data_IF_776668545420
#
_entry.id   IF_776668545420
#
_cell.length_a   1.000
_cell.length_b   1.000
_cell.length_c   1.000
_cell.angle_alpha   90.00
_cell.angle_beta   90.00
_cell.angle_gamma   90.00
#
_symmetry.space_group_name_H-M   'P 1'
#
loop_
_entity.id
_entity.type
_entity.pdbx_description
1 polymer ?
#
# COMPACT_ATOMS: atom_id res chain seq x y z
N UNK A 1 25.63 5.03 7.77
CA UNK A 1 26.87 5.55 8.41
C UNK A 1 26.74 6.29 9.22
N UNK A 2 27.59 6.30 10.47
CA UNK A 2 27.91 7.45 11.97
C UNK A 2 28.08 8.80 11.48
N UNK A 3 29.06 9.32 10.47
CA UNK A 3 28.71 10.64 9.58
C UNK A 3 27.52 11.05 9.49
N UNK A 4 26.55 10.38 8.27
CA UNK A 4 25.64 10.61 7.98
C UNK A 4 24.69 10.90 8.67
N UNK A 5 24.38 9.99 10.12
CA UNK A 5 23.77 9.74 10.94
C UNK A 5 23.93 11.18 11.88
N UNK A 6 25.24 11.74 12.33
CA UNK A 6 25.46 12.79 12.85
C UNK A 6 24.98 14.16 12.63
N UNK A 7 25.46 13.87 10.55
CA UNK A 7 25.22 14.91 9.72
C UNK A 7 23.42 15.19 9.94
N UNK A 8 22.44 14.54 9.53
CA UNK A 8 21.17 14.55 9.17
C UNK A 8 20.94 14.75 10.56
N UNK A 9 20.96 14.15 12.07
CA UNK A 9 20.57 14.92 13.20
C UNK A 9 20.75 16.06 14.07
N UNK A 10 22.02 16.40 13.39
CA UNK A 10 22.58 17.93 13.67
C UNK A 10 21.13 18.98 11.75
N UNK A 11 21.15 18.69 11.39
CA UNK A 11 20.51 19.25 10.48
C UNK A 11 18.66 19.72 10.73
N UNK A 12 18.39 18.08 11.21
CA UNK A 12 17.15 18.24 11.71
C UNK A 12 16.59 18.98 13.21
N UNK A 13 17.54 19.34 14.13
CA UNK A 13 17.71 19.64 15.24
C UNK A 13 17.70 21.31 14.69
N UNK A 14 18.04 21.69 13.67
CA UNK A 14 18.97 22.96 12.99
C UNK A 14 17.36 23.55 12.51
N UNK A 15 16.69 22.94 12.53
CA UNK A 15 15.01 22.97 11.60
C UNK A 15 14.35 23.11 13.11
N UNK A 16 14.46 22.15 13.57
CA UNK A 16 13.41 22.05 14.97
C UNK A 16 13.40 23.48 15.45
N UNK A 17 14.61 24.02 15.76
CA UNK A 17 14.94 24.84 16.51
C UNK A 17 14.30 26.35 15.56
N UNK A 18 14.06 26.53 14.36
CA UNK A 18 13.49 27.16 13.91
C UNK A 18 11.70 27.58 14.45
N UNK A 19 11.41 26.94 14.82
CA UNK A 19 9.96 26.74 15.33
C UNK A 19 8.99 27.06 13.86
N UNK A 20 9.71 26.80 12.85
CA UNK A 20 8.04 26.81 12.01
C UNK A 20 7.66 25.58 11.60
N UNK A 21 6.47 25.49 11.22
CA UNK A 21 6.02 24.05 11.25
C UNK A 21 5.72 23.62 9.70
N UNK A 22 5.94 24.72 9.08
CA UNK A 22 6.14 24.43 7.50
C UNK A 22 7.68 24.31 7.09
N UNK A 23 8.59 24.11 7.38
CA UNK A 23 9.87 23.96 7.01
C UNK A 23 10.19 22.80 7.86
N UNK A 24 11.08 21.32 7.42
CA UNK A 24 11.41 20.16 7.36
C UNK A 24 12.51 19.30 6.94
N UNK A 25 13.12 18.92 7.52
CA UNK A 25 14.41 18.37 7.07
C UNK A 25 14.36 16.61 6.52
N UNK A 26 14.38 16.33 5.48
CA UNK A 26 14.36 15.06 4.77
C UNK A 26 15.30 14.27 4.53
N UNK A 27 15.71 13.18 5.68
CA UNK A 27 16.82 12.44 4.93
C UNK A 27 16.79 11.55 3.13
N UNK A 28 17.47 11.67 2.43
CA UNK A 28 17.39 10.77 1.66
C UNK A 28 16.11 9.48 1.51
N UNK A 29 16.21 9.21 2.65
CA UNK A 29 14.64 7.87 2.60
C UNK A 29 13.92 8.50 3.09
N UNK A 30 13.69 9.39 3.42
CA UNK A 30 12.57 10.46 3.88
C UNK A 30 12.21 11.31 3.06
N UNK A 31 13.08 11.53 1.90
CA UNK A 31 12.79 12.72 0.66
C UNK A 31 12.23 11.62 -0.12
N UNK A 32 12.55 10.25 -0.37
CA UNK A 32 11.99 9.29 -1.42
C UNK A 32 10.59 8.57 -1.26
N UNK A 33 10.68 8.51 0.51
CA UNK A 33 9.20 8.03 0.85
C UNK A 33 8.30 9.74 0.60
N UNK A 34 8.55 10.55 1.06
CA UNK A 34 7.83 11.74 0.57
C UNK A 34 7.32 11.91 -0.87
N UNK A 35 8.41 11.75 -1.84
CA UNK A 35 8.06 12.01 -3.18
C UNK A 35 6.99 10.72 -3.97
N UNK A 36 7.29 9.74 -3.17
CA UNK A 36 6.46 8.73 -3.68
C UNK A 36 4.71 8.96 -3.24
N UNK A 37 4.94 9.48 -1.54
CA UNK A 37 3.79 9.88 -1.45
C UNK A 37 3.11 10.43 -2.26
N UNK A 38 3.71 11.91 -2.46
CA UNK A 38 3.10 13.00 -3.61
C UNK A 38 3.19 12.35 -5.05
N UNK A 39 3.31 11.48 -5.40
CA UNK A 39 2.99 10.41 -6.39
C UNK A 39 2.15 9.39 -6.20
N UNK A 40 1.60 9.38 -5.06
CA UNK A 40 0.19 8.51 -4.75
C UNK A 40 1.03 7.14 -5.20
N UNK A 41 2.34 6.93 -5.09
CA UNK A 41 2.80 5.36 -5.21
C UNK A 41 3.36 4.87 -3.58
N UNK A 42 3.65 3.48 -3.30
CA UNK A 42 3.88 2.74 -2.81
C UNK A 42 4.77 1.66 -3.10
N UNK A 43 6.09 1.60 -2.37
CA UNK A 43 6.44 -0.06 -2.62
C UNK A 43 6.71 -1.18 -1.90
N UNK A 44 5.85 -1.80 -2.07
CA UNK A 44 5.36 -3.05 -1.56
C UNK A 44 4.94 -4.14 -2.81
N UNK A 45 4.12 -5.20 -2.24
CA UNK A 45 3.19 -6.15 -2.92
C UNK A 45 1.83 -5.78 -3.49
N UNK A 46 1.08 -4.98 -3.32
CA UNK A 46 0.23 -4.51 -3.63
C UNK A 46 -1.24 -5.13 -3.28
N UNK A 47 -1.22 -5.08 -2.19
CA UNK A 47 -2.55 -5.44 -1.34
C UNK A 47 -3.28 -4.31 -0.20
N UNK A 48 -4.25 -3.78 -0.05
CA UNK A 48 -4.75 -3.52 0.99
C UNK A 48 -5.78 -4.48 2.03
N UNK A 49 -5.23 -3.88 2.72
CA UNK A 49 -5.68 -4.86 4.31
C UNK A 49 -6.55 -3.95 5.19
N UNK A 50 -7.64 -4.66 5.56
CA UNK A 50 -8.08 -4.40 7.30
C UNK A 50 -8.18 -5.07 8.43
N UNK A 51 -8.24 -4.69 9.18
CA UNK A 51 -8.34 -5.54 10.45
C UNK A 51 -9.52 -5.98 11.15
N UNK A 52 -10.32 -7.00 11.03
CA UNK A 52 -11.65 -7.59 11.86
C UNK A 52 -11.49 -7.61 13.40
N UNK A 53 -12.56 -7.06 13.89
CA UNK A 53 -12.91 -7.70 15.09
C UNK A 53 -11.92 -8.34 16.15
N UNK A 54 -12.11 -9.25 15.82
CA UNK A 54 -11.37 -10.01 16.54
C UNK A 54 -9.47 -10.48 16.49
N UNK A 55 -9.27 -9.14 15.68
CA UNK A 55 -7.66 -8.96 15.25
C UNK A 55 -7.13 -9.60 14.71
N UNK A 56 -7.96 -10.66 13.50
CA UNK A 56 -7.05 -10.69 12.32
C UNK A 56 -7.06 -9.71 11.16
N UNK A 57 -6.00 -10.01 9.69
CA UNK A 57 -5.78 -9.15 9.02
C UNK A 57 -6.40 -9.44 7.72
N UNK A 58 -6.98 -8.92 7.03
CA UNK A 58 -7.95 -9.20 5.84
C UNK A 58 -7.31 -8.88 4.64
N UNK A 59 -6.96 -9.10 3.59
CA UNK A 59 -6.83 -8.62 2.13
C UNK A 59 -8.71 -8.38 1.70
N UNK A 60 -8.59 -6.65 1.87
CA UNK A 60 -9.44 -5.87 1.28
C UNK A 60 -9.61 -5.92 -0.09
N UNK A 61 -8.36 -5.55 -0.87
CA UNK A 61 -8.21 -5.45 -2.25
C UNK A 61 -7.10 -5.65 -3.17
N UNK A 62 -6.38 -6.05 -3.85
CA UNK A 62 -5.57 -5.96 -4.64
C UNK A 62 -5.01 -5.49 -5.72
N UNK A 63 -4.27 -4.72 -5.67
CA UNK A 63 -3.90 -3.68 -6.63
C UNK A 63 -3.60 -4.26 -7.96
N UNK A 64 -4.23 -4.08 -9.29
CA UNK A 64 -3.77 -4.05 -10.54
C UNK A 64 -2.36 -4.22 -10.99
N UNK A 65 -1.78 -4.93 -11.97
CA UNK A 65 -0.93 -5.21 -12.25
C UNK A 65 0.63 -5.19 -10.72
N UNK A 66 -0.14 -5.51 -9.76
CA UNK A 66 0.75 -5.69 -8.55
C UNK A 66 1.26 -6.89 -8.37
N UNK A 67 2.94 -7.56 -7.52
CA UNK A 67 3.01 -8.68 -7.59
C UNK A 67 2.34 -9.65 -6.73
N UNK A 68 1.30 -8.99 -5.60
CA UNK A 68 0.28 -9.61 -5.07
C UNK A 68 -0.77 -10.22 -6.04
N UNK A 69 -1.37 -9.31 -7.10
CA UNK A 69 -2.32 -9.95 -8.05
C UNK A 69 -1.23 -10.92 -9.29
N UNK A 70 -0.09 -10.58 -9.74
CA UNK A 70 0.54 -11.78 -10.18
C UNK A 70 0.41 -13.12 -9.52
N UNK A 71 0.77 -13.25 -8.49
CA UNK A 71 0.69 -14.60 -7.56
C UNK A 71 -0.74 -14.88 -7.25
N UNK A 72 -1.46 -14.59 -7.62
CA UNK A 72 -2.55 -15.34 -7.11
C UNK A 72 -3.25 -14.70 -5.95
N UNK A 73 -2.69 -13.76 -4.90
CA UNK A 73 -3.41 -13.31 -3.92
C UNK A 73 -4.82 -13.01 -3.79
N UNK A 74 -6.01 -12.83 -2.90
CA UNK A 74 -7.29 -12.57 -3.63
C UNK A 74 -8.06 -11.82 -2.03
N UNK A 75 -9.05 -10.91 -2.72
CA UNK A 75 -9.19 -9.88 -1.66
C UNK A 75 -10.18 -11.65 -0.66
N UNK A 76 -10.24 -10.97 0.86
CA UNK A 76 -10.48 -12.31 1.60
C UNK A 76 -9.98 -13.48 1.96
N UNK A 77 -8.09 -13.22 1.49
CA UNK A 77 -7.14 -13.87 2.00
C UNK A 77 -6.83 -13.13 3.64
N UNK A 78 -6.67 -14.18 4.38
CA UNK A 78 -6.00 -14.04 5.90
C UNK A 78 -4.42 -13.61 5.69
N UNK A 79 -3.81 -12.75 6.30
CA UNK A 79 -2.59 -12.88 6.48
C UNK A 79 -2.25 -13.15 7.53
N UNK A 80 -1.19 -14.26 7.76
CA UNK A 80 -1.11 -15.12 9.07
C UNK A 80 0.79 -14.82 9.11
N UNK A 81 1.29 -14.85 8.42
CA UNK A 81 2.50 -14.45 8.60
C UNK A 81 3.55 -13.41 7.56
N UNK A 82 4.39 -12.73 8.14
CA UNK A 82 5.56 -12.31 7.11
C UNK A 82 6.74 -12.49 7.62
N UNK A 83 7.81 -12.88 6.42
CA UNK A 83 9.06 -13.71 6.75
C UNK A 83 9.19 -14.86 7.47
N UNK A 84 7.72 -15.48 7.63
CA UNK A 84 7.91 -16.81 8.23
C UNK A 84 7.19 -16.08 10.19
N UNK A 85 7.31 -14.96 10.30
CA UNK A 85 7.22 -14.33 11.73
C UNK A 85 5.67 -14.56 11.62
N UNK A 86 5.10 -14.80 12.99
CA UNK A 86 3.61 -14.83 13.27
C UNK A 86 3.22 -13.41 13.43
N UNK A 87 2.09 -12.51 12.95
CA UNK A 87 2.13 -11.57 12.90
C UNK A 87 0.69 -11.09 14.06
N UNK A 88 -0.12 -11.74 14.37
CA UNK A 88 -0.70 -12.05 15.42
C UNK A 88 -0.39 -10.75 16.71
N UNK A 89 0.52 -10.67 16.99
CA UNK A 89 1.25 -9.20 18.04
C UNK A 89 1.87 -8.27 17.60
N UNK A 90 1.90 -8.06 16.19
CA UNK A 90 2.09 -6.86 15.65
C UNK A 90 0.91 -5.59 15.20
N UNK A 91 0.77 -4.61 15.52
CA UNK A 91 -0.38 -3.66 14.79
C UNK A 91 -0.04 -3.77 13.36
N UNK A 92 -1.51 -3.41 12.47
CA UNK A 92 -1.37 -2.99 10.97
C UNK A 92 -0.29 -2.45 10.49
N UNK A 93 -0.03 -1.00 11.35
CA UNK A 93 1.00 -0.25 10.67
C UNK A 93 2.32 -0.98 10.66
N UNK A 94 2.21 -1.55 11.77
CA UNK A 94 3.70 -2.48 11.92
C UNK A 94 3.71 -3.65 11.02
N UNK A 95 2.44 -3.94 10.45
CA UNK A 95 2.79 -5.57 9.64
C UNK A 95 3.14 -4.94 8.10
N UNK A 96 2.48 -3.35 7.87
CA UNK A 96 2.58 -2.70 6.58
C UNK A 96 3.99 -2.51 6.59
N UNK A 97 4.79 -1.97 7.08
CA UNK A 97 6.24 -1.87 7.42
C UNK A 97 7.11 -2.86 6.89
N UNK A 98 6.65 -3.92 7.65
CA UNK A 98 7.52 -5.39 7.17
C UNK A 98 7.26 -5.73 5.98
N UNK A 99 6.19 -5.45 5.16
CA UNK A 99 5.59 -5.55 3.73
C UNK A 99 5.99 -4.90 3.16
N UNK A 100 6.18 -2.82 3.60
CA UNK A 100 6.86 -2.34 2.45
C UNK A 100 8.33 -2.31 2.69
N UNK A 101 9.24 -2.25 1.65
CA UNK A 101 11.08 -1.92 1.75
C UNK A 101 11.03 -1.19 0.51
N UNK A 102 12.41 -1.49 0.21
CA UNK A 102 13.36 -1.16 -1.30
C UNK A 102 12.59 -2.15 -2.01
N UNK A 103 12.80 -1.28 -3.23
CA UNK A 103 12.21 -1.97 -4.85
C UNK A 103 13.35 -3.25 -5.27
N UNK A 104 12.59 -3.94 -5.65
CA UNK A 104 13.11 -5.00 -6.59
C UNK A 104 13.33 -6.22 -4.83
N UNK A 105 13.48 -5.96 -4.11
CA UNK A 105 13.63 -6.93 -2.52
C UNK A 105 12.63 -7.87 -2.78
N UNK A 106 12.83 -9.09 -2.16
CA UNK A 106 11.80 -10.13 -1.64
C UNK A 106 11.44 -9.97 -0.27
N UNK A 107 10.02 -10.11 -0.21
CA UNK A 107 9.68 -10.14 1.06
C UNK A 107 8.46 -11.83 0.87
N UNK A 108 9.03 -12.50 2.30
CA UNK A 108 8.05 -13.62 2.36
C UNK A 108 6.52 -13.35 2.71
N UNK A 109 5.42 -14.13 2.00
CA UNK A 109 4.12 -13.29 3.28
C UNK A 109 3.16 -14.50 3.54
N UNK A 110 2.50 -15.13 4.32
CA UNK A 110 1.90 -16.44 3.95
C UNK A 110 0.43 -16.28 4.84
N UNK A 111 -0.68 -16.49 3.47
CA UNK A 111 -2.00 -16.26 3.79
C UNK A 111 -2.53 -17.13 4.10
N UNK A 112 -3.92 -17.50 4.84
CA UNK A 112 -5.16 -18.44 4.57
C UNK A 112 -6.15 -18.08 4.23
N UNK A 113 -6.26 -19.08 3.29
CA UNK A 113 -7.57 -18.88 2.25
C UNK A 113 -8.39 -20.41 2.32
N UNK A 114 -9.56 -20.49 2.67
CA UNK A 114 -10.10 -21.92 3.35
C UNK A 114 -9.71 -22.60 3.82
N UNK A 115 -8.88 -22.39 5.17
CA UNK A 115 -8.03 -22.93 6.79
C UNK A 115 -6.73 -23.21 5.80
N UNK A 116 -6.04 -23.55 4.82
CA UNK A 116 -5.02 -23.65 4.07
C UNK A 116 -4.56 -22.69 4.14
N UNK A 117 -3.15 -22.91 4.41
CA UNK A 117 -1.65 -21.67 4.29
C UNK A 117 -1.14 -21.87 3.04
N UNK A 118 -1.06 -20.57 2.34
CA UNK A 118 -0.44 -20.42 0.94
C UNK A 118 1.14 -19.33 1.16
N UNK A 119 2.13 -20.31 1.24
CA UNK A 119 3.15 -19.04 1.17
C UNK A 119 3.59 -18.49 0.05
N UNK A 120 3.65 -17.29 -0.39
CA UNK A 120 4.09 -16.64 -1.45
C UNK A 120 5.51 -15.59 -1.22
N UNK A 121 6.38 -16.24 -1.98
CA UNK A 121 8.21 -14.93 -2.29
C UNK A 121 7.49 -13.96 -3.02
N UNK A 122 7.45 -13.20 -2.63
CA UNK A 122 6.77 -11.84 -3.65
C UNK A 122 8.22 -10.65 -3.68
N UNK A 123 8.57 -10.09 -4.91
CA UNK A 123 9.64 -9.19 -5.13
C UNK A 123 8.53 -7.98 -4.89
N UNK A 124 9.35 -7.06 -4.55
CA UNK A 124 8.74 -5.73 -4.07
C UNK A 124 8.58 -4.95 -5.42
N UNK A 125 7.68 -3.97 -5.98
CA UNK A 125 7.57 -3.33 -6.65
C UNK A 125 6.78 -1.90 -6.02
N UNK A 126 6.90 -0.64 -7.08
CA UNK A 126 6.38 0.51 -6.69
C UNK A 126 4.83 -0.16 -7.36
N UNK A 127 3.36 0.39 -6.92
CA UNK A 127 2.45 -0.24 -6.89
C UNK A 127 1.49 1.11 -6.57
N UNK A 128 0.71 1.69 -7.76
CA UNK A 128 -0.36 2.91 -7.02
C UNK A 128 -1.07 2.68 -6.11
N UNK A 129 -1.54 3.27 -5.30
CA UNK A 129 -2.08 3.31 -3.68
C UNK A 129 -3.19 4.26 -3.75
N UNK A 130 -3.69 5.06 -5.21
CA UNK A 130 -4.58 6.26 -4.84
C UNK A 130 -5.60 5.68 -5.29
N UNK A 131 -6.69 4.59 -6.19
CA UNK A 131 -7.32 4.20 -6.83
C UNK A 131 -8.15 2.85 -6.68
N UNK A 132 -8.80 2.44 -6.00
CA UNK A 132 -9.07 1.10 -5.66
C UNK A 132 -10.62 0.72 -6.51
N UNK A 133 -11.30 -0.19 -7.23
CA UNK A 133 -12.05 -0.28 -7.64
C UNK A 133 -12.49 -1.77 -7.65
N UNK A 134 -13.83 -2.05 -7.75
CA UNK A 134 -14.55 -3.02 -7.59
C UNK A 134 -16.04 -3.06 -8.50
N UNK A 135 -16.80 -4.09 -8.56
CA UNK A 135 -17.97 -4.11 -9.25
C UNK A 135 -18.92 -4.72 -7.99
N UNK A 136 -19.53 -4.33 -7.58
CA UNK A 136 -20.87 -4.76 -6.57
C UNK A 136 -22.47 -4.67 -7.42
N UNK A 137 -22.79 -5.92 -7.20
CA UNK A 137 -24.30 -6.44 -8.10
C UNK A 137 -24.44 -5.35 -9.82
N UNK A 138 -23.55 -5.66 -10.35
CA UNK A 138 -23.52 -4.74 -11.88
C UNK A 138 -23.42 -3.04 -11.52
N UNK A 139 -22.79 -2.39 -10.41
CA UNK A 139 -22.28 -1.43 -10.03
C UNK A 139 -21.02 -1.23 -10.35
N UNK A 140 -20.55 -0.63 -11.01
CA UNK A 140 -18.74 -0.19 -10.73
C UNK A 140 -18.43 0.61 -9.36
N UNK A 141 -17.86 0.58 -8.73
CA UNK A 141 -17.60 1.68 -7.43
C UNK A 141 -16.10 1.84 -7.60
N UNK A 142 -15.53 3.25 -7.65
CA UNK A 142 -14.74 3.36 -7.81
C UNK A 142 -14.18 4.23 -6.36
N UNK A 143 -13.29 3.67 -5.59
CA UNK A 143 -12.55 4.81 -4.52
C UNK A 143 -11.44 5.11 -4.48
N UNK A 144 -11.18 6.63 -4.54
CA UNK A 144 -10.20 7.68 -4.43
C UNK A 144 -9.54 7.68 -3.18
N UNK A 145 -8.79 7.30 -2.64
CA UNK A 145 -8.45 6.67 -1.75
C UNK A 145 -7.16 8.75 -1.40
N UNK A 146 -6.55 9.33 -2.02
CA UNK A 146 -5.81 10.00 -1.93
C UNK A 146 -5.84 11.03 -3.47
N UNK A 147 -5.30 12.42 -3.72
CA UNK A 147 -5.43 12.84 -4.80
C UNK A 147 -4.04 13.22 -5.19
N UNK A 148 -3.37 12.55 -5.86
CA UNK A 148 -1.73 12.25 -6.36
C UNK A 148 -1.95 12.85 -7.77
N UNK A 149 -0.55 12.79 -7.75
CA UNK A 149 -0.31 13.31 -10.12
C UNK A 149 -0.50 11.55 -10.73
N UNK A 150 -0.79 10.59 -9.97
CA UNK A 150 -1.07 9.71 -10.71
C UNK A 150 -2.73 9.62 -10.96
N UNK A 151 -3.50 9.88 -10.21
CA UNK A 151 -4.89 9.47 -9.52
C UNK A 151 -5.56 9.58 -11.04
N UNK A 152 -5.72 10.77 -11.39
CA UNK A 152 -6.24 11.02 -12.69
C UNK A 152 -6.22 9.93 -13.77
N UNK A 153 -5.17 9.37 -14.71
CA UNK A 153 -4.72 8.29 -15.02
C UNK A 153 -4.93 7.01 -14.45
N UNK A 154 -5.06 6.59 -13.34
CA UNK A 154 -5.58 5.50 -12.37
C UNK A 154 -7.15 5.53 -12.78
N UNK A 155 -8.29 6.47 -12.32
CA UNK A 155 -9.52 6.75 -12.42
C UNK A 155 -9.97 6.70 -14.04
N UNK A 156 -9.02 6.65 -15.21
CA UNK A 156 -9.40 6.62 -16.59
C UNK A 156 -9.11 5.20 -16.99
N UNK A 157 -8.26 4.72 -16.32
CA UNK A 157 -7.99 3.05 -16.32
C UNK A 157 -8.45 2.11 -15.64
N UNK A 158 -9.55 2.99 -14.77
CA UNK A 158 -10.66 1.70 -14.13
C UNK A 158 -11.54 1.92 -14.83
N UNK A 159 -12.40 2.85 -15.10
CA UNK A 159 -13.20 3.14 -15.63
C UNK A 159 -13.08 2.90 -17.39
N UNK A 160 -12.17 2.83 -18.07
CA UNK A 160 -12.25 1.62 -19.67
C UNK A 160 -12.44 0.20 -19.32
N UNK A 161 -11.77 -0.24 -17.74
CA UNK A 161 -12.21 -1.58 -17.53
C UNK A 161 -13.18 -1.66 -17.35
N UNK A 162 -14.24 -0.72 -16.45
CA UNK A 162 -15.62 -1.08 -16.58
C UNK A 162 -16.65 -0.67 -17.64
N UNK A 163 -15.83 0.19 -18.51
CA UNK A 163 -16.78 -0.05 -19.95
C UNK A 163 -16.51 -1.53 -20.85
N UNK A 164 -15.18 -1.87 -20.40
CA UNK A 164 -14.73 -3.14 -21.68
C UNK A 164 -15.88 -4.45 -20.57
N UNK A 165 -16.17 -4.42 -19.41
CA UNK A 165 -17.04 -5.41 -18.99
C UNK A 165 -18.75 -5.12 -18.88
N UNK A 166 -18.65 -3.82 -19.77
CA UNK A 166 -20.18 -3.72 -19.87
C UNK A 166 -20.69 -3.12 -18.26
N UNK A 167 -20.26 -2.23 -17.58
CA UNK A 167 -20.66 -1.74 -16.44
C UNK A 167 -21.29 -0.35 -17.13
N UNK A 168 -22.23 0.07 -16.61
CA UNK A 168 -22.72 1.26 -16.90
C UNK A 168 -23.46 2.23 -15.39
N UNK A 169 -23.32 1.81 -14.45
CA UNK A 169 -23.23 2.76 -13.37
C UNK A 169 -22.44 2.55 -12.83
N UNK A 170 -21.91 3.69 -12.30
CA UNK A 170 -20.73 3.82 -11.36
C UNK A 170 -21.14 4.53 -9.96
N UNK A 171 -20.69 4.58 -8.98
CA UNK A 171 -20.06 5.17 -7.41
C UNK A 171 -18.76 5.51 -7.57
N UNK A 172 -18.88 6.73 -7.21
CA UNK A 172 -17.28 7.53 -6.59
C UNK A 172 -17.58 7.84 -5.35
N UNK A 173 -16.62 6.87 -4.85
CA UNK A 173 -16.57 6.68 -3.00
C UNK A 173 -15.00 7.42 -3.23
N UNK A 174 -15.53 9.33 -2.21
CA UNK A 174 -14.42 10.02 -1.83
C UNK A 174 -14.29 10.27 -0.29
N UNK A 175 -14.63 9.16 0.58
CA UNK A 175 -14.80 9.12 1.63
C UNK A 175 -12.79 8.76 2.72
N UNK A 176 -12.82 9.04 3.61
CA UNK A 176 -11.36 8.69 4.34
C UNK A 176 -11.92 6.84 4.87
#
# INVERSE_FOLDING_TARGET
NFEQTLMDGALKGMVEATGDKHTDYFDEKEAQAFTSSMEGSIVGIGVSMYTLDDGLYMVNDVIKDSPAQAAGIQAGDQLSKVNGEDITKYTLEEIVEKIKGEEGTKVKVTFLRNQQEIEYELVRKKVSATVFSHIYNGIGVLQLNSFAQTSGLEVELHLNDFKKQGISNLIIDLRD
#
